data_IF_531240039043
#
_entry.id   IF_531240039043
#
_cell.length_a   1.000
_cell.length_b   1.000
_cell.length_c   1.000
_cell.angle_alpha   90.00
_cell.angle_beta   90.00
_cell.angle_gamma   90.00
#
_symmetry.space_group_name_H-M   'P 1'
#
loop_
_entity.id
_entity.type
_entity.pdbx_description
1 polymer ?
#
# COMPACT_ATOMS: atom_id res chain seq x y z
N UNK A 1 2.14 13.81 3.54
CA UNK A 1 2.08 13.17 3.34
C UNK A 1 2.50 13.18 1.83
N UNK A 2 2.24 12.34 1.08
CA UNK A 2 1.96 11.99 0.35
C UNK A 2 2.37 12.80 -0.55
N UNK A 3 3.44 12.27 -1.47
CA UNK A 3 4.37 13.00 -2.25
C UNK A 3 4.23 14.11 -2.27
N UNK A 4 4.82 14.67 -2.30
CA UNK A 4 5.03 15.85 -2.40
C UNK A 4 6.20 16.45 -3.05
N UNK A 5 7.01 15.33 -3.22
CA UNK A 5 8.01 16.16 -3.55
C UNK A 5 8.16 15.40 -4.86
N UNK A 6 7.84 16.06 -6.23
CA UNK A 6 7.48 16.18 -7.31
C UNK A 6 7.06 15.36 -7.75
N UNK A 7 7.64 14.03 -7.81
CA UNK A 7 6.84 13.00 -8.77
C UNK A 7 6.52 12.46 -7.80
N UNK A 8 6.55 12.30 -6.62
CA UNK A 8 5.97 11.01 -5.71
C UNK A 8 4.19 11.14 -5.75
N UNK A 9 3.58 11.06 -7.07
CA UNK A 9 2.20 10.52 -7.02
C UNK A 9 2.52 8.91 -6.78
N UNK A 10 3.07 8.47 -8.30
CA UNK A 10 3.18 7.07 -8.40
C UNK A 10 3.44 6.42 -7.15
N UNK A 11 4.63 6.60 -6.58
CA UNK A 11 5.08 6.05 -5.44
C UNK A 11 4.69 6.19 -3.90
N UNK A 12 3.47 7.07 -3.99
CA UNK A 12 2.17 7.22 -2.64
C UNK A 12 1.59 6.24 -2.94
N UNK A 13 1.17 6.24 -4.24
CA UNK A 13 -0.12 5.24 -4.48
C UNK A 13 0.31 3.68 -3.97
N UNK A 14 1.94 3.09 -5.22
CA UNK A 14 1.63 2.66 -5.01
C UNK A 14 1.93 1.91 -3.38
N UNK A 15 2.82 2.56 -2.46
CA UNK A 15 2.39 2.31 -1.81
C UNK A 15 1.36 1.81 -0.68
N UNK A 16 0.37 2.86 -0.99
CA UNK A 16 -1.23 2.36 -0.69
C UNK A 16 -1.45 1.28 -1.15
N UNK A 17 -1.45 0.85 -2.05
CA UNK A 17 -1.82 -0.37 -2.80
C UNK A 17 -0.58 -1.90 -2.35
N UNK A 18 0.13 -1.35 -2.21
CA UNK A 18 1.00 -2.73 -1.39
C UNK A 18 0.55 -2.95 0.02
N UNK A 19 0.04 -2.10 0.57
CA UNK A 19 -0.29 -2.00 1.73
C UNK A 19 -1.53 -2.46 1.92
N UNK A 20 -2.57 -2.32 1.02
CA UNK A 20 -3.86 -3.04 0.50
C UNK A 20 -3.34 -4.65 0.52
N UNK A 21 -2.44 -4.58 -0.22
CA UNK A 21 -2.30 -6.18 -0.43
C UNK A 21 -1.60 -6.70 0.55
N UNK A 22 -0.62 -6.19 0.85
CA UNK A 22 -0.08 -7.00 2.16
C UNK A 22 -1.29 -7.55 3.27
N UNK A 23 -2.48 -6.05 3.83
CA UNK A 23 -3.00 -7.05 4.24
C UNK A 23 -4.01 -7.53 4.20
N UNK A 24 -4.68 -8.03 2.81
CA UNK A 24 -5.61 -8.94 2.32
C UNK A 24 -4.61 -10.40 2.49
N UNK A 25 -3.57 -10.42 2.14
CA UNK A 25 -2.46 -11.62 2.23
C UNK A 25 -2.47 -12.05 4.30
N UNK A 26 -2.28 -11.04 4.55
CA UNK A 26 -2.24 -11.12 6.16
C UNK A 26 -3.25 -11.87 6.33
N UNK A 27 -4.08 -10.97 6.29
CA UNK A 27 -5.53 -11.37 6.74
C UNK A 27 -6.37 -12.87 6.51
N UNK A 28 -5.99 -12.92 5.23
CA UNK A 28 -6.34 -14.12 4.92
C UNK A 28 -5.88 -15.33 5.64
N UNK A 29 -4.44 -14.99 5.83
CA UNK A 29 -3.48 -15.89 6.34
C UNK A 29 -3.96 -16.00 7.98
N UNK A 30 -4.34 -15.07 8.38
CA UNK A 30 -4.98 -15.34 10.13
C UNK A 30 -6.36 -16.00 9.67
N UNK A 31 -7.34 -15.54 8.72
CA UNK A 31 -8.66 -16.58 8.95
C UNK A 31 -8.41 -17.75 8.26
N UNK A 32 -8.90 -19.00 8.74
CA UNK A 32 -8.95 -20.41 8.21
C UNK A 32 -9.93 -20.37 7.51
#
# INVERSE_FOLDING_TARGET
>A
MGGVYGKGYGFSFALLVVLFILLIIIGASFIY
#
